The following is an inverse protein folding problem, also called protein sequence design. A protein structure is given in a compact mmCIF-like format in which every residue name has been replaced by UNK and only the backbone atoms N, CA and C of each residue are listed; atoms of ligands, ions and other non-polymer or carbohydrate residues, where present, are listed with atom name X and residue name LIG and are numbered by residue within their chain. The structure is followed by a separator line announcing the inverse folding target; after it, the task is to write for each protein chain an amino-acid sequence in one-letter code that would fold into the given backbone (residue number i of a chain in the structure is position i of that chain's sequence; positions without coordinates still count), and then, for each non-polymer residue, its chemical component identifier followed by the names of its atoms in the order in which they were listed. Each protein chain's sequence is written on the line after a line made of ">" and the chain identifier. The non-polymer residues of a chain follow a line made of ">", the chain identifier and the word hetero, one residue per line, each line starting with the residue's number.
data_IF_338797791347
#
_entry.id   IF_338797791347
#
_cell.length_a   1.000
_cell.length_b   1.000
_cell.length_c   1.000
_cell.angle_alpha   90.00
_cell.angle_beta   90.00
_cell.angle_gamma   90.00
#
_symmetry.space_group_name_H-M   'P 1'
#
loop_
_entity.id
_entity.type
_entity.pdbx_description
1 polymer ?
#
# COMPACT_ATOMS: atom_id res chain seq x y z
N UNK A 1 30.44 -11.98 25.02
CA UNK A 1 29.80 -11.10 25.67
C UNK A 1 29.47 -9.85 25.07
N UNK A 2 28.90 -9.34 24.90
CA UNK A 2 28.46 -8.40 23.48
C UNK A 2 28.74 -6.69 24.49
N UNK A 3 29.21 -5.93 24.30
CA UNK A 3 30.16 -5.08 25.05
C UNK A 3 28.57 -4.12 25.17
N UNK A 4 28.37 -3.36 26.57
CA UNK A 4 27.04 -2.45 27.05
C UNK A 4 26.56 -1.31 25.71
N UNK A 5 28.36 -0.85 25.14
CA UNK A 5 28.07 -0.21 23.89
C UNK A 5 27.63 -0.54 22.54
N UNK A 6 27.76 -1.79 22.07
CA UNK A 6 27.42 -2.19 21.05
C UNK A 6 25.52 -2.31 21.62
N UNK A 7 25.21 -3.12 22.38
CA UNK A 7 23.34 -2.72 22.68
C UNK A 7 23.03 -1.57 23.13
N UNK A 8 23.42 -0.49 23.45
CA UNK A 8 22.86 1.07 23.00
C UNK A 8 22.93 1.55 21.89
N UNK A 9 23.79 1.05 21.20
CA UNK A 9 24.21 1.91 19.27
C UNK A 9 22.88 1.08 18.76
N UNK A 10 22.83 -0.59 18.76
CA UNK A 10 22.13 -1.44 18.44
C UNK A 10 20.54 -0.62 18.15
N UNK A 11 20.02 -0.36 20.05
CA UNK A 11 19.07 0.19 20.29
C UNK A 11 18.17 1.46 19.62
N UNK A 12 19.30 2.23 19.42
CA UNK A 12 19.20 3.67 18.80
C UNK A 12 19.09 3.52 17.27
N UNK A 13 19.48 2.34 16.66
CA UNK A 13 19.60 2.15 15.47
C UNK A 13 18.04 1.70 15.25
N UNK A 14 17.55 0.78 16.01
CA UNK A 14 16.42 0.47 15.88
C UNK A 14 14.99 1.53 16.33
N UNK A 15 15.69 2.33 17.20
CA UNK A 15 14.17 3.24 17.54
C UNK A 15 14.09 3.79 15.79
N UNK A 16 15.46 4.62 15.13
CA UNK A 16 15.61 5.82 14.18
C UNK A 16 14.45 4.50 13.18
N UNK A 17 14.98 3.16 12.66
CA UNK A 17 14.15 2.37 11.89
C UNK A 17 12.74 2.30 12.40
N UNK A 18 12.15 2.64 13.30
CA UNK A 18 10.64 2.59 13.56
C UNK A 18 10.33 3.95 12.96
N UNK A 19 11.20 5.19 13.80
CA UNK A 19 10.33 6.33 13.26
C UNK A 19 10.51 6.33 11.63
N UNK A 20 11.52 6.35 10.86
CA UNK A 20 11.22 5.75 9.31
C UNK A 20 10.25 4.83 9.02
N UNK A 21 10.18 4.24 9.31
CA UNK A 21 8.97 3.22 8.66
C UNK A 21 7.44 3.81 9.15
N UNK A 22 7.00 4.58 10.17
CA UNK A 22 6.04 5.02 10.68
C UNK A 22 5.80 6.47 9.38
N UNK A 23 6.78 7.14 9.35
CA UNK A 23 7.40 8.52 8.40
C UNK A 23 6.81 8.00 7.10
N UNK A 24 7.50 6.70 6.51
CA UNK A 24 7.28 6.42 4.92
C UNK A 24 6.00 5.91 4.59
N UNK A 25 5.22 4.50 6.12
CA UNK A 25 4.01 4.10 5.91
C UNK A 25 2.69 5.73 6.01
N UNK A 26 3.35 6.68 6.52
CA UNK A 26 1.64 7.69 6.92
C UNK A 26 2.23 8.23 5.12
N UNK A 27 3.26 8.66 4.74
CA UNK A 27 3.28 9.49 3.77
C UNK A 27 2.73 8.87 2.46
N UNK A 28 3.14 7.05 2.28
CA UNK A 28 2.14 6.83 1.22
C UNK A 28 1.37 6.38 1.51
N UNK A 29 0.23 6.38 2.51
CA UNK A 29 -0.83 5.83 2.64
C UNK A 29 -1.66 6.97 2.05
N UNK A 30 -0.71 8.48 2.72
CA UNK A 30 -1.39 9.94 2.21
C UNK A 30 -1.14 10.06 0.48
N UNK A 31 -0.27 9.86 0.19
CA UNK A 31 -0.19 9.83 -1.34
C UNK A 31 -0.87 8.88 -2.60
N UNK A 32 -0.96 7.57 -1.93
CA UNK A 32 -1.80 6.59 -2.60
C UNK A 32 -3.05 6.90 -2.35
N UNK A 33 -3.40 8.03 -1.33
CA UNK A 33 -4.99 8.10 -1.38
C UNK A 33 -5.24 9.27 -2.19
N UNK A 34 -4.18 10.39 -2.71
CA UNK A 34 -4.66 11.21 -3.58
C UNK A 34 -4.52 10.72 -5.23
N UNK A 35 -3.47 9.82 -4.97
CA UNK A 35 -3.39 9.29 -6.37
C UNK A 35 -4.24 8.51 -6.87
N UNK A 36 -5.06 7.89 -6.35
CA UNK A 36 -6.60 7.00 -6.32
C UNK A 36 -7.43 8.23 -6.23
N UNK A 37 -7.90 8.79 -5.93
CA UNK A 37 -8.78 9.77 -5.95
C UNK A 37 -8.20 10.72 -7.18
N UNK A 38 -7.67 10.98 -7.57
CA UNK A 38 -7.17 11.67 -9.43
C UNK A 38 -7.34 10.46 -10.22
N UNK A 39 -7.73 8.95 -9.87
CA UNK A 39 -7.49 8.18 -11.42
C UNK A 39 -9.52 8.07 -11.15
N UNK A 40 -9.59 8.15 -9.86
CA UNK A 40 -11.10 7.72 -10.00
C UNK A 40 -12.10 8.82 -10.24
N UNK A 41 -12.21 9.62 -11.00
CA UNK A 41 -12.59 11.26 -11.14
C UNK A 41 -14.24 10.99 -10.97
N UNK A 42 -14.75 9.71 -11.52
CA UNK A 42 -16.17 9.79 -11.68
C UNK A 42 -17.33 9.48 -10.15
N UNK A 43 -16.16 9.17 -9.13
CA UNK A 43 -17.18 9.26 -7.70
C UNK A 43 -16.39 10.21 -6.64
N UNK A 44 -16.78 11.12 -6.19
CA UNK A 44 -15.89 12.24 -5.25
C UNK A 44 -16.50 11.59 -3.91
N UNK A 45 -15.20 10.88 -3.37
CA UNK A 45 -15.24 9.90 -2.35
C UNK A 45 -15.28 10.22 -1.39
N UNK A 46 -14.70 11.83 -0.86
CA UNK A 46 -14.88 12.64 0.36
C UNK A 46 -16.10 13.30 0.29
N UNK A 47 -16.72 14.18 -0.17
CA UNK A 47 -18.43 14.41 -0.34
C UNK A 47 -19.34 13.66 -0.39
N UNK A 48 -18.83 12.13 -0.87
CA UNK A 48 -20.08 10.58 -0.54
C UNK A 48 -19.63 10.26 0.67
N UNK A 49 -18.33 10.25 1.47
CA UNK A 49 -18.39 10.26 2.75
C UNK A 49 -18.76 11.24 3.54
N UNK A 50 -18.43 12.50 3.10
CA UNK A 50 -19.56 13.36 4.22
C UNK A 50 -21.49 13.60 4.28
N UNK A 51 -21.45 13.14 2.98
CA UNK A 51 -22.86 12.83 2.99
C UNK A 51 -23.40 11.17 3.65
N UNK A 52 -22.59 10.34 4.21
CA UNK A 52 -22.25 9.41 5.12
C UNK A 52 -22.32 8.10 4.48
N UNK A 53 -22.09 8.56 3.14
CA UNK A 53 -21.91 7.12 2.11
C UNK A 53 -21.49 6.24 2.58
N UNK A 54 -21.94 5.13 3.16
CA UNK A 54 -20.74 3.46 4.24
C UNK A 54 -20.53 2.81 2.56
N UNK A 55 -20.89 2.75 1.80
CA UNK A 55 -20.54 2.48 1.02
C UNK A 55 -19.17 2.73 0.11
N UNK A 56 -19.01 3.62 0.18
CA UNK A 56 -18.27 4.56 -0.61
C UNK A 56 -17.07 4.17 0.60
N UNK A 57 -17.57 3.98 2.10
CA UNK A 57 -16.22 4.34 3.11
C UNK A 57 -15.33 2.77 3.07
N UNK A 58 -16.60 1.87 2.99
CA UNK A 58 -15.53 0.27 2.90
C UNK A 58 -15.31 0.14 1.63
N UNK A 59 -15.43 0.48 0.32
CA UNK A 59 -14.63 0.60 -0.69
C UNK A 59 -12.89 1.38 -0.55
N UNK A 60 -12.71 2.57 0.55
CA UNK A 60 -11.85 3.29 0.38
C UNK A 60 -11.49 2.47 1.93
N UNK A 61 -12.08 2.09 2.84
CA UNK A 61 -11.37 1.01 3.92
C UNK A 61 -10.33 -0.05 2.80
N UNK A 62 -10.86 -0.75 2.35
CA UNK A 62 -10.19 -1.65 1.38
C UNK A 62 -9.40 -1.55 0.74
N UNK A 63 -9.24 -0.34 0.20
CA UNK A 63 -7.61 0.49 -0.49
C UNK A 63 -6.95 0.54 0.55
N UNK A 64 -7.25 1.08 1.36
CA UNK A 64 -6.19 1.29 2.64
C UNK A 64 -5.78 0.32 3.04
N UNK A 65 -6.22 -0.72 3.32
CA UNK A 65 -5.78 -1.96 3.78
C UNK A 65 -4.84 -2.90 2.73
N UNK A 66 -5.29 -2.49 1.48
CA UNK A 66 -4.35 -3.13 0.23
C UNK A 66 -3.38 -2.73 0.28
N UNK A 67 -3.27 -1.38 0.14
CA UNK A 67 -2.26 -0.52 -0.07
C UNK A 67 -1.05 -0.76 1.05
N UNK A 68 -1.58 -0.78 2.03
CA UNK A 68 -0.97 -0.85 3.54
C UNK A 68 -0.45 -2.06 3.62
N UNK A 69 -0.81 -3.25 3.32
CA UNK A 69 -0.22 -4.32 3.04
C UNK A 69 0.73 -4.40 1.98
N UNK A 70 0.82 -4.13 0.96
CA UNK A 70 2.05 -3.56 -0.01
C UNK A 70 2.82 -2.85 0.35
N UNK A 71 2.63 -2.37 1.51
CA UNK A 71 3.42 -0.78 1.58
C UNK A 71 4.68 -1.65 2.85
N UNK A 72 3.53 -2.64 3.85
CA UNK A 72 4.41 -2.91 4.30
C UNK A 72 5.45 -3.68 3.91
N UNK A 73 5.43 -4.74 3.04
CA UNK A 73 6.49 -5.64 1.99
C UNK A 73 7.64 -4.58 1.72
N UNK A 74 7.54 -3.79 1.36
CA UNK A 74 8.12 -2.22 0.70
C UNK A 74 9.07 -1.87 1.83
N UNK A 75 8.21 -1.33 2.66
CA UNK A 75 9.00 -0.94 4.27
C UNK A 75 9.91 -1.89 4.96
N UNK A 76 9.75 -3.17 5.15
CA UNK A 76 10.70 -4.20 5.38
C UNK A 76 11.89 -4.78 4.37
N UNK A 77 11.81 -4.17 3.10
CA UNK A 77 13.01 -4.16 2.31
C UNK A 77 13.97 -2.95 3.23
N UNK A 78 13.54 -1.79 3.32
CA UNK A 78 14.46 -0.90 3.50
C UNK A 78 15.13 -0.96 4.78
N UNK A 79 14.30 -1.20 5.56
CA UNK A 79 14.81 -1.57 6.90
C UNK A 79 15.77 -3.00 7.15
N UNK A 80 15.71 -3.97 6.39
CA UNK A 80 16.88 -4.52 6.18
C UNK A 80 18.16 -4.34 5.87
N UNK A 81 18.10 -3.53 4.74
CA UNK A 81 19.00 -3.13 4.09
C UNK A 81 19.90 -1.86 5.12
N UNK A 82 18.95 -1.39 5.94
CA UNK A 82 19.43 -0.44 7.18
C UNK A 82 20.24 -1.13 8.31
N UNK A 83 21.17 -2.47 7.67
CA UNK A 83 22.00 -3.36 8.60
C UNK A 83 23.18 -2.61 9.33
N UNK A 84 23.27 -2.54 10.51
CA UNK A 84 25.28 -1.97 10.81
C UNK A 84 26.29 -3.18 10.39
N UNK A 85 25.89 -4.17 9.94
CA UNK A 85 26.80 -5.30 9.31
C UNK A 85 26.89 -5.08 7.82
N UNK A 86 26.41 -3.55 6.98
CA UNK A 86 26.39 -3.48 5.72
C UNK A 86 27.32 -2.73 5.40
N UNK A 87 28.24 -2.33 4.43
CA UNK A 87 28.99 -1.23 4.66
C UNK A 87 28.26 0.22 3.42
N UNK A 88 28.69 1.12 4.75
CA UNK A 88 27.92 2.18 4.40
C UNK A 88 27.68 2.80 2.54
N UNK A 89 28.07 2.55 1.77
CA UNK A 89 28.31 2.39 0.57
C UNK A 89 27.20 2.06 0.06
N UNK A 90 27.31 0.37 -0.17
CA UNK A 90 26.02 -0.53 -0.24
C UNK A 90 24.97 -0.24 0.48
N UNK A 91 24.39 0.43 1.47
CA UNK A 91 23.06 1.14 2.30
C UNK A 91 22.80 1.77 1.73
N UNK A 92 23.17 3.19 1.25
CA UNK A 92 23.38 3.79 0.62
C UNK A 92 22.30 3.75 -0.93
N UNK A 93 23.26 3.06 -1.35
CA UNK A 93 22.39 2.24 -3.05
C UNK A 93 20.96 1.35 -2.92
N UNK A 94 20.94 1.05 -1.81
CA UNK A 94 19.98 0.12 -1.25
C UNK A 94 18.82 0.78 -0.72
N UNK A 95 19.20 1.84 -0.12
CA UNK A 95 18.16 2.78 0.19
C UNK A 95 17.38 3.56 -0.97
N UNK A 96 18.05 3.42 -2.05
CA UNK A 96 17.38 4.16 -2.94
C UNK A 96 16.75 3.26 -3.83
N UNK A 97 17.63 2.32 -4.04
CA UNK A 97 17.03 1.01 -5.41
C UNK A 97 15.27 0.75 -4.25
N UNK A 98 15.53 0.54 -2.58
CA UNK A 98 14.40 0.23 -1.75
C UNK A 98 12.77 1.82 -2.48
N UNK A 99 13.56 2.41 -1.95
CA UNK A 99 12.47 3.61 -2.52
C UNK A 99 11.93 4.04 -3.59
N UNK A 100 12.39 3.43 -4.79
CA UNK A 100 12.20 3.50 -6.09
C UNK A 100 11.67 2.39 -6.18
N UNK A 101 11.43 0.85 -5.51
CA UNK A 101 10.93 -0.34 -5.35
C UNK A 101 9.49 0.12 -4.82
N UNK A 102 9.54 0.77 -3.46
CA UNK A 102 8.40 1.21 -3.30
C UNK A 102 7.60 2.34 -3.81
N UNK A 103 8.05 2.78 -4.99
CA UNK A 103 7.08 3.83 -5.71
C UNK A 103 6.39 3.08 -6.75
N UNK A 104 7.26 2.24 -7.35
CA UNK A 104 6.65 1.12 -8.46
C UNK A 104 5.58 0.22 -7.95
N UNK A 105 5.96 -0.20 -7.17
CA UNK A 105 4.70 -1.11 -5.69
C UNK A 105 3.73 -0.41 -5.87
N UNK A 106 3.48 1.09 -5.54
CA UNK A 106 2.17 1.75 -5.18
C UNK A 106 1.50 2.05 -6.74
N UNK A 107 2.73 2.25 -7.85
CA UNK A 107 1.83 3.08 -8.90
C UNK A 107 1.44 0.99 -9.15
N UNK A 108 2.03 0.03 -9.19
CA UNK A 108 1.05 -1.13 -9.47
C UNK A 108 0.26 -1.63 -8.80
N UNK A 109 -0.07 -1.05 -7.96
CA UNK A 109 -0.97 -1.73 -6.74
C UNK A 109 -2.41 -0.74 -7.19
N UNK A 110 -2.00 0.33 -7.47
CA UNK A 110 -3.47 1.32 -7.95
C UNK A 110 -3.46 0.71 -9.26
N UNK A 111 -3.03 0.75 -10.52
CA UNK A 111 -2.80 -0.26 -11.56
C UNK A 111 -3.94 -1.41 -11.70
N UNK A 112 -3.41 -2.15 -10.65
CA UNK A 112 -4.12 -3.41 -10.99
C UNK A 112 -5.44 -3.60 -10.20
N UNK A 113 -5.48 -3.14 -9.64
CA UNK A 113 -7.22 -2.31 -8.50
C UNK A 113 -7.70 -2.18 -9.58
N UNK A 114 -7.52 -1.04 -10.05
CA UNK A 114 -8.44 -0.14 -11.38
C UNK A 114 -8.72 -1.27 -12.15
N UNK A 115 -8.08 -2.64 -12.25
CA UNK A 115 -8.23 -3.44 -13.43
C UNK A 115 -9.31 -4.32 -12.86
N UNK A 116 -9.25 -4.56 -11.29
CA UNK A 116 -9.78 -5.57 -10.72
C UNK A 116 -11.44 -4.97 -10.68
N UNK A 117 -11.27 -3.57 -10.59
CA UNK A 117 -12.70 -3.07 -10.38
C UNK A 117 -13.27 -3.02 -11.86
N UNK A 118 -12.55 -2.60 -13.14
CA UNK A 118 -13.70 -2.70 -13.65
C UNK A 118 -14.04 -4.30 -14.36
N UNK A 119 -12.53 -5.56 -14.08
CA UNK A 119 -13.18 -6.77 -14.28
C UNK A 119 -14.60 -7.30 -14.11
N UNK A 120 -14.70 -6.47 -12.37
CA UNK A 120 -16.04 -6.96 -11.72
C UNK A 120 -17.28 -6.41 -12.28
N UNK A 121 -17.25 -5.07 -13.11
CA UNK A 121 -18.19 -4.40 -14.05
C UNK A 121 -18.72 -5.52 -15.39
N UNK A 122 -17.34 -6.00 -15.67
CA UNK A 122 -17.59 -6.74 -16.93
C UNK A 122 -18.01 -8.05 -16.59
N UNK A 123 -17.41 -8.93 -15.41
CA UNK A 123 -18.47 -9.92 -15.42
C UNK A 123 -19.66 -9.61 -14.83
N UNK A 124 -20.18 -8.91 -14.10
CA UNK A 124 -21.58 -8.98 -13.75
C UNK A 124 -21.83 -7.72 -14.69
N UNK A 125 -22.34 -8.00 -16.03
CA UNK A 125 -22.71 -7.53 -17.43
C UNK A 125 -24.21 -6.34 -16.25
N UNK A 126 -24.18 -5.08 -16.45
CA UNK A 126 -25.38 -4.07 -16.16
C UNK A 126 -25.29 -3.98 -14.88
N UNK A 127 -24.45 -4.59 -13.71
CA UNK A 127 -23.54 -3.90 -12.64
C UNK A 127 -23.10 -2.24 -12.99
N UNK A 128 -23.45 -1.57 -12.60
CA UNK A 128 -23.25 -0.21 -12.82
C UNK A 128 -22.80 0.37 -11.67
N UNK A 129 -21.23 -0.10 -11.23
CA UNK A 129 -20.98 -0.36 -9.83
C UNK A 129 -20.89 1.09 -8.95
N UNK A 130 -20.83 2.37 -9.89
CA UNK A 130 -20.50 3.48 -9.63
C UNK A 130 -21.34 4.13 -8.90
N UNK A 131 -22.55 3.97 -9.99
CA UNK A 131 -24.14 4.64 -9.64
C UNK A 131 -24.30 3.74 -8.47
N UNK A 132 -24.32 2.65 -8.66
CA UNK A 132 -24.36 1.78 -7.39
C UNK A 132 -23.30 2.05 -5.78
N UNK A 133 -22.87 2.30 -6.20
CA UNK A 133 -21.80 3.04 -4.61
C UNK A 133 -22.42 4.09 -4.16
N UNK A 134 -22.53 5.07 -5.53
CA UNK A 134 -22.93 6.30 -5.05
C UNK A 134 -24.74 6.72 -4.49
N UNK A 135 -25.45 5.74 -4.90
CA UNK A 135 -26.79 4.83 -4.36
C UNK A 135 -26.56 4.55 -2.83
N UNK A 136 -24.71 4.14 -2.23
CA UNK A 136 -25.43 3.41 -0.83
C UNK A 136 -25.15 2.07 -0.92
N UNK A 137 -25.21 1.29 -1.85
CA UNK A 137 -25.23 -0.20 -2.11
C UNK A 137 -24.09 -0.51 -1.37
N UNK A 138 -24.10 -0.85 0.14
CA UNK A 138 -23.33 -1.72 1.18
C UNK A 138 -22.67 -3.18 0.25
N UNK A 139 -23.92 -3.90 -0.69
CA UNK A 139 -23.99 -5.27 -0.92
C UNK A 139 -22.29 -4.64 -2.42
N UNK A 140 -22.63 -3.85 -3.17
CA UNK A 140 -21.90 -4.05 -4.26
C UNK A 140 -20.48 -2.95 -3.70
N UNK A 141 -20.26 -2.46 -2.51
CA UNK A 141 -18.84 -2.28 -1.71
C UNK A 141 -18.35 -3.28 -1.25
N UNK A 142 -18.85 -4.53 -0.85
CA UNK A 142 -18.36 -5.51 -0.22
C UNK A 142 -17.69 -6.27 -1.38
N UNK A 143 -18.29 -6.43 -2.38
CA UNK A 143 -17.96 -7.58 -3.15
C UNK A 143 -16.64 -6.42 -4.13
N UNK A 144 -16.74 -5.64 -4.49
CA UNK A 144 -15.41 -4.68 -4.88
C UNK A 144 -14.50 -4.29 -3.79
N UNK A 145 -15.00 -4.22 -2.52
CA UNK A 145 -13.62 -4.53 -1.15
C UNK A 145 -13.04 -5.96 -1.60
N UNK A 146 -13.94 -7.33 -1.24
CA UNK A 146 -13.60 -8.42 -1.18
C UNK A 146 -12.15 -8.18 -2.52
N UNK A 147 -12.40 -8.02 -3.80
CA UNK A 147 -11.97 -8.21 -4.87
C UNK A 147 -10.38 -7.59 -4.17
N UNK A 148 -10.75 -5.71 -4.07
CA UNK A 148 -9.40 -5.27 -3.49
C UNK A 148 -8.49 -6.02 -2.99
N UNK A 149 -9.07 -6.29 -1.80
CA UNK A 149 -8.07 -7.27 -0.56
C UNK A 149 -7.31 -8.58 -1.44
N UNK A 150 -7.99 -9.11 -2.19
CA UNK A 150 -7.71 -10.08 -2.94
C UNK A 150 -6.44 -10.15 -3.83
N UNK A 151 -6.82 -8.68 -4.58
CA UNK A 151 -5.31 -8.31 -5.62
C UNK A 151 -4.53 -7.85 -5.04
N UNK A 152 -4.74 -7.00 -3.22
CA UNK A 152 -3.58 -6.32 -2.44
C UNK A 152 -2.98 -8.12 -2.16
N UNK A 153 -3.30 -9.12 -2.25
CA UNK A 153 -2.53 -10.36 -1.49
C UNK A 153 -1.48 -10.89 -2.56
N UNK A 154 -2.12 -11.08 -4.37
CA UNK A 154 -1.74 -11.59 -5.17
C UNK A 154 -0.06 -10.44 -5.38
N UNK A 155 -0.73 -8.88 -5.27
CA UNK A 155 0.91 -8.31 -5.77
C UNK A 155 1.62 -7.99 -4.19
N UNK A 156 1.41 -8.25 -2.98
CA UNK A 156 2.10 -8.25 -1.83
C UNK A 156 3.03 -9.50 -2.07
N UNK A 157 2.42 -10.71 -2.18
CA UNK A 157 3.25 -11.97 -2.82
C UNK A 157 4.15 -11.64 -3.95
N UNK A 158 4.32 -11.10 -5.32
CA UNK A 158 4.66 -10.44 -6.02
C UNK A 158 6.11 -9.47 -5.69
N UNK A 159 5.31 -8.14 -5.14
CA UNK A 159 6.71 -7.39 -4.43
C UNK A 159 7.24 -7.85 -3.19
N UNK A 160 6.98 -9.02 -2.32
CA UNK A 160 8.31 -10.05 -1.57
C UNK A 160 8.79 -10.77 -3.00
N UNK A 161 8.29 -11.53 -3.74
CA UNK A 161 9.57 -12.01 -4.50
C UNK A 161 10.53 -11.13 -5.34
N UNK A 162 10.00 -9.88 -5.79
CA UNK A 162 11.12 -9.34 -5.84
C UNK A 162 12.58 -9.00 -5.48
N UNK A 163 11.99 -9.50 -4.21
CA UNK A 163 12.84 -9.18 -2.86
C UNK A 163 14.03 -10.12 -3.04
N UNK A 164 13.61 -11.74 -3.15
CA UNK A 164 14.87 -12.65 -2.99
C UNK A 164 15.65 -12.63 -4.55
N UNK A 165 15.11 -11.84 -5.37
CA UNK A 165 16.48 -11.58 -6.86
C UNK A 165 17.92 -10.45 -6.56
N UNK A 166 17.40 -9.65 -5.11
CA UNK A 166 18.25 -8.50 -4.80
C UNK A 166 19.37 -9.46 -3.58
N UNK A 167 18.98 -10.13 -3.13
CA UNK A 167 19.81 -11.33 -1.90
C UNK A 167 19.85 -12.32 -2.68
#
# INVERSE_FOLDING_TARGET
>A
MFSIEKTALASLIWLGKILLSILLATFTIFFSLQLFNKTTKKIDELEEIKKGNTSVAIVLIAMILAIASIVQQGIQNITLLLSPNVPMEIMLINAAISMIQLLVSILVAIFVIKIGIYTVGKIYKGLDYEIQLKKGNNAVALLIAGVIIAISFVISAGVAAVQTIFF
#
